data_IF_105057062644
#
_entry.id   IF_105057062644
#
_cell.length_a   1.000
_cell.length_b   1.000
_cell.length_c   1.000
_cell.angle_alpha   90.00
_cell.angle_beta   90.00
_cell.angle_gamma   90.00
#
_symmetry.space_group_name_H-M   'P 1'
#
loop_
_entity.id
_entity.type
_entity.pdbx_description
1 polymer ?
#
# COMPACT_ATOMS: atom_id res chain seq x y z
N UNK A 1 -19.50 -10.59 -24.78
CA UNK A 1 -18.26 -10.62 -24.85
C UNK A 1 -17.43 -11.10 -23.19
N UNK A 2 -16.95 -12.55 -22.93
CA UNK A 2 -16.43 -12.98 -21.46
C UNK A 2 -15.37 -12.21 -21.86
N UNK A 3 -15.38 -11.64 -19.66
CA UNK A 3 -14.20 -11.74 -19.66
C UNK A 3 -13.33 -12.60 -18.76
N UNK A 4 -12.13 -13.51 -19.64
CA UNK A 4 -11.30 -14.20 -18.65
C UNK A 4 -10.07 -13.10 -17.27
N UNK A 5 -10.23 -13.96 -16.24
CA UNK A 5 -9.93 -13.21 -14.76
C UNK A 5 -7.88 -13.64 -15.47
N UNK A 6 -6.97 -13.24 -15.12
CA UNK A 6 -5.72 -12.80 -14.80
C UNK A 6 -4.62 -13.66 -14.02
N UNK A 7 -5.45 -13.94 -12.98
CA UNK A 7 -4.63 -14.43 -11.95
C UNK A 7 -5.39 -15.88 -11.05
N UNK A 8 -6.24 -15.65 -11.40
CA UNK A 8 -7.64 -15.84 -10.00
C UNK A 8 -7.94 -17.32 -10.72
N UNK A 9 -7.62 -18.01 -11.74
CA UNK A 9 -7.39 -19.73 -12.01
C UNK A 9 -6.97 -20.79 -10.90
N UNK A 10 -5.92 -20.09 -10.00
CA UNK A 10 -5.53 -20.80 -9.22
C UNK A 10 -5.70 -20.62 -7.89
N UNK A 11 -6.42 -19.68 -7.50
CA UNK A 11 -6.98 -19.37 -6.23
C UNK A 11 -8.35 -19.89 -5.95
N UNK A 12 -9.00 -20.56 -6.95
CA UNK A 12 -10.16 -21.38 -6.52
C UNK A 12 -9.65 -22.75 -5.96
N UNK A 13 -8.61 -23.36 -6.19
CA UNK A 13 -8.18 -24.76 -5.15
C UNK A 13 -8.31 -24.23 -3.50
N UNK A 14 -8.89 -25.47 -2.97
CA UNK A 14 -9.23 -25.27 -2.00
C UNK A 14 -7.62 -24.97 -1.18
N UNK A 15 -6.61 -25.47 -1.60
CA UNK A 15 -5.34 -25.75 -0.87
C UNK A 15 -4.32 -23.89 -1.49
N UNK A 16 -4.77 -23.22 -2.00
CA UNK A 16 -4.51 -22.32 -2.66
C UNK A 16 -4.29 -21.54 -1.39
N UNK A 17 -2.86 -20.35 -1.19
CA UNK A 17 -2.57 -19.35 -0.30
C UNK A 17 -3.33 -18.23 -1.24
N UNK A 18 -4.18 -17.41 -0.29
CA UNK A 18 -4.46 -16.01 -0.31
C UNK A 18 -3.43 -15.33 -1.11
N UNK A 19 -3.38 -14.80 -2.32
CA UNK A 19 -2.13 -14.66 -3.13
C UNK A 19 -1.82 -12.25 -2.59
N UNK A 20 -2.99 -12.24 -1.83
CA UNK A 20 -2.84 -10.77 -0.83
C UNK A 20 -2.08 -10.82 0.19
N UNK A 21 -2.25 -11.93 0.49
CA UNK A 21 -1.17 -11.75 2.26
C UNK A 21 0.30 -12.90 1.96
N UNK A 22 0.25 -13.36 0.79
CA UNK A 22 1.73 -13.71 0.66
C UNK A 22 2.25 -12.48 -0.19
N UNK A 23 2.02 -11.34 -1.32
CA UNK A 23 2.07 -9.99 -0.97
C UNK A 23 2.64 -9.51 -0.10
N UNK A 24 1.50 -9.53 1.25
CA UNK A 24 1.94 -8.66 1.98
C UNK A 24 3.29 -9.47 2.87
N UNK A 25 3.14 -10.38 2.67
CA UNK A 25 4.49 -11.41 3.93
C UNK A 25 5.02 -10.73 3.17
N UNK A 26 5.46 -11.11 1.47
CA UNK A 26 6.63 -10.70 0.98
C UNK A 26 7.34 -9.79 1.29
N UNK A 27 6.12 -8.07 1.26
CA UNK A 27 6.64 -6.54 1.27
C UNK A 27 7.44 -6.50 2.72
N UNK A 28 6.55 -7.02 4.00
CA UNK A 28 7.10 -7.19 5.27
C UNK A 28 8.62 -7.79 5.17
N UNK A 29 9.00 -8.91 4.62
CA UNK A 29 9.87 -9.43 5.00
C UNK A 29 11.29 -8.72 3.93
N UNK A 30 10.90 -7.79 2.91
CA UNK A 30 12.23 -7.07 2.16
C UNK A 30 11.99 -5.53 2.42
N UNK A 31 10.74 -5.25 3.55
CA UNK A 31 10.87 -3.55 4.00
C UNK A 31 12.29 -3.16 4.69
N UNK A 32 12.78 -4.27 5.51
CA UNK A 32 13.85 -3.76 6.46
C UNK A 32 15.16 -3.35 5.63
N UNK A 33 15.00 -4.45 4.53
CA UNK A 33 16.47 -4.03 3.52
C UNK A 33 16.00 -3.06 2.56
N UNK A 34 14.76 -2.69 2.75
CA UNK A 34 14.74 -1.56 1.53
C UNK A 34 15.10 -0.27 2.45
N UNK A 35 14.60 -0.11 3.66
CA UNK A 35 15.04 0.81 4.59
C UNK A 35 16.58 1.04 4.59
N UNK A 36 16.94 0.50 5.12
CA UNK A 36 18.55 0.62 5.08
C UNK A 36 19.01 1.15 3.32
N UNK A 37 18.89 0.55 2.54
CA UNK A 37 19.03 0.80 1.39
C UNK A 37 18.74 2.21 0.83
N UNK A 38 17.87 2.75 1.29
CA UNK A 38 17.57 4.17 0.84
C UNK A 38 17.84 5.28 1.94
N UNK A 39 17.82 4.81 3.02
CA UNK A 39 18.40 5.46 4.13
C UNK A 39 17.20 5.97 4.60
N UNK A 40 15.97 5.58 5.54
CA UNK A 40 14.80 5.75 5.75
C UNK A 40 14.97 6.04 6.91
N UNK A 41 14.71 7.35 7.86
CA UNK A 41 14.78 7.83 9.08
C UNK A 41 13.16 7.31 9.67
N UNK A 42 12.59 6.13 9.92
CA UNK A 42 11.11 6.15 10.19
C UNK A 42 11.55 4.55 11.24
N UNK A 43 11.01 4.23 12.16
CA UNK A 43 10.68 3.36 12.87
C UNK A 43 9.50 1.57 12.23
N UNK A 44 10.73 0.99 11.99
CA UNK A 44 10.32 -0.17 11.47
C UNK A 44 8.41 -0.37 11.32
N UNK A 45 8.30 -0.34 12.82
CA UNK A 45 6.58 -0.15 13.22
C UNK A 45 5.79 0.43 12.69
N UNK A 46 6.16 1.78 12.46
CA UNK A 46 5.48 2.39 11.91
C UNK A 46 5.68 2.67 10.22
N UNK A 47 6.65 2.14 9.62
CA UNK A 47 6.21 1.61 7.86
C UNK A 47 5.79 0.15 7.91
N UNK A 48 5.87 -0.51 8.91
CA UNK A 48 4.47 -1.66 8.82
C UNK A 48 3.27 -1.24 8.83
N UNK A 49 2.99 -0.17 9.58
CA UNK A 49 1.71 0.40 10.05
C UNK A 49 1.23 1.03 8.46
N UNK A 50 1.93 1.89 8.02
CA UNK A 50 1.92 2.19 6.95
C UNK A 50 1.35 1.36 5.12
N UNK A 51 2.03 0.46 5.77
CA UNK A 51 1.61 -0.77 4.37
C UNK A 51 0.32 -1.54 4.79
N UNK A 52 0.22 -1.67 6.30
CA UNK A 52 -0.93 -2.05 6.41
C UNK A 52 -1.96 -1.34 6.25
N UNK A 53 -2.25 0.22 5.85
CA UNK A 53 -2.80 1.10 6.06
C UNK A 53 -3.30 1.28 4.38
N UNK A 54 -2.43 0.90 3.77
CA UNK A 54 -2.35 0.69 2.11
C UNK A 54 -2.97 -0.41 1.89
N UNK A 55 -3.03 -1.86 2.00
CA UNK A 55 -3.74 -3.07 2.27
C UNK A 55 -4.90 -2.48 2.60
N UNK A 56 -5.60 -2.09 3.63
CA UNK A 56 -6.53 -1.57 4.04
C UNK A 56 -7.84 -0.68 3.60
N UNK A 57 -6.97 0.24 3.11
CA UNK A 57 -7.48 1.41 1.99
C UNK A 57 -8.53 0.55 0.94
N UNK A 58 -7.81 0.18 0.54
CA UNK A 58 -8.34 -0.96 -0.75
C UNK A 58 -8.99 -2.55 -0.92
N UNK A 59 -9.39 -2.59 0.64
CA UNK A 59 -10.38 -3.43 1.34
C UNK A 59 -11.69 -3.50 0.45
N UNK A 60 -12.40 -2.05 0.59
CA UNK A 60 -13.64 -2.23 -0.39
C UNK A 60 -13.35 -2.50 -1.73
N UNK A 61 -12.68 -3.00 -2.29
CA UNK A 61 -12.70 -4.10 -3.75
C UNK A 61 -12.84 -5.41 -3.40
N UNK A 62 -14.02 -5.76 -4.10
CA UNK A 62 -14.46 -6.99 -4.31
C UNK A 62 -14.43 -7.95 -5.46
N UNK A 63 -14.42 -7.38 -6.54
CA UNK A 63 -13.63 -7.92 -8.03
C UNK A 63 -12.26 -8.55 -7.94
N UNK A 64 -12.61 -9.88 -8.28
CA UNK A 64 -11.81 -10.47 -7.98
C UNK A 64 -10.54 -10.01 -9.29
N UNK A 65 -11.01 -9.28 -10.71
CA UNK A 65 -9.65 -9.23 -11.34
C UNK A 65 -9.15 -8.17 -11.06
N UNK A 66 -9.83 -7.14 -10.54
CA UNK A 66 -8.96 -5.64 -10.39
C UNK A 66 -8.32 -6.21 -8.51
N UNK A 67 -8.75 -7.01 -7.60
CA UNK A 67 -7.66 -7.47 -6.36
C UNK A 67 -6.32 -8.36 -7.66
N UNK A 68 -6.51 -9.09 -8.77
CA UNK A 68 -5.50 -9.60 -9.39
C UNK A 68 -4.67 -8.68 -9.72
N UNK A 69 -4.99 -7.38 -10.65
CA UNK A 69 -4.40 -6.59 -10.57
C UNK A 69 -3.55 -5.75 -9.67
N UNK A 70 -4.02 -5.16 -8.88
CA UNK A 70 -3.50 -4.46 -7.46
C UNK A 70 -2.66 -5.82 -7.22
N UNK A 71 -2.65 -7.01 -6.96
CA UNK A 71 -1.53 -7.55 -6.98
C UNK A 71 -0.53 -7.90 -7.08
N UNK A 72 -0.43 -7.76 -8.60
CA UNK A 72 0.22 -7.81 -9.50
C UNK A 72 0.90 -6.27 -9.56
N UNK A 73 0.30 -5.14 -9.54
CA UNK A 73 1.38 -3.67 -9.39
C UNK A 73 2.01 -3.81 -8.03
N UNK A 74 0.90 -4.48 -6.96
CA UNK A 74 2.51 -4.50 -5.97
C UNK A 74 3.58 -5.03 -6.09
N UNK A 75 3.49 -6.32 -6.43
CA UNK A 75 4.75 -7.25 -6.99
C UNK A 75 5.75 -6.29 -7.94
N UNK A 76 4.98 -5.61 -8.66
CA UNK A 76 5.77 -4.61 -9.50
C UNK A 76 6.78 -3.86 -8.64
N UNK A 77 5.49 -3.01 -7.71
CA UNK A 77 6.32 -2.14 -6.68
C UNK A 77 7.16 -2.28 -5.88
N UNK A 78 7.30 -3.82 -5.31
CA UNK A 78 8.21 -4.60 -4.58
C UNK A 78 9.53 -4.74 -5.29
N UNK A 79 9.57 -5.23 -6.53
CA UNK A 79 10.44 -5.69 -7.36
C UNK A 79 11.35 -4.07 -8.10
N UNK A 80 10.72 -3.04 -8.34
CA UNK A 80 11.58 -1.80 -8.59
C UNK A 80 12.02 -1.21 -7.13
N UNK A 81 11.60 -1.11 -6.01
CA UNK A 81 12.31 -1.27 -4.81
C UNK A 81 12.93 -2.08 -4.65
N UNK A 82 13.05 -3.25 -4.70
CA UNK A 82 14.42 -4.36 -4.74
C UNK A 82 15.54 -4.08 -5.22
N UNK A 83 15.50 -3.61 -6.85
CA UNK A 83 16.33 -3.42 -7.70
C UNK A 83 16.48 -1.91 -7.98
N UNK A 84 16.57 -1.27 -6.93
CA UNK A 84 16.72 0.31 -6.42
C UNK A 84 16.31 1.73 -8.10
N UNK A 85 14.81 0.63 -8.49
CA UNK A 85 14.52 1.67 -9.69
C UNK A 85 14.04 2.88 -9.13
N UNK A 86 13.49 2.31 -7.85
CA UNK A 86 13.06 4.14 -7.16
C UNK A 86 13.80 4.93 -6.68
N UNK A 87 13.44 6.03 -6.61
CA UNK A 87 14.39 6.98 -5.42
C UNK A 87 13.78 6.69 -3.68
N UNK A 88 13.88 7.28 -3.04
CA UNK A 88 14.23 7.79 -1.80
C UNK A 88 12.19 8.59 -1.56
N UNK A 89 12.27 9.57 -1.98
CA UNK A 89 11.52 10.30 -2.57
C UNK A 89 9.88 9.71 -2.87
N UNK A 90 10.07 8.47 -3.91
CA UNK A 90 9.33 7.37 -4.09
C UNK A 90 8.49 6.56 -2.59
N UNK A 91 9.65 6.12 -1.87
CA UNK A 91 9.35 5.23 -1.67
C UNK A 91 8.71 6.12 0.14
N UNK A 92 8.99 7.11 0.37
CA UNK A 92 8.11 8.28 1.52
C UNK A 92 7.20 8.41 1.30
N UNK A 93 6.86 8.62 -0.30
CA UNK A 93 5.05 9.46 -0.55
C UNK A 93 4.39 7.80 -0.41
N UNK A 94 4.82 6.71 -0.12
CA UNK A 94 4.30 5.66 0.45
C UNK A 94 4.23 5.46 1.56
N UNK A 95 5.48 5.91 2.48
CA UNK A 95 5.63 5.17 3.59
C UNK A 95 4.82 6.58 4.86
N UNK A 96 4.87 7.56 4.51
CA UNK A 96 4.57 8.79 4.78
C UNK A 96 2.87 9.64 3.46
N UNK A 97 1.95 8.76 3.84
CA UNK A 97 0.96 9.47 3.41
C UNK A 97 0.45 10.58 4.06
N UNK A 98 0.19 11.29 2.94
CA UNK A 98 -0.41 12.70 3.66
C UNK A 98 -1.34 12.76 4.44
N UNK A 99 -2.58 11.71 3.55
CA UNK A 99 -3.89 11.30 4.42
C UNK A 99 -3.86 10.89 5.83
N UNK A 100 -2.21 9.84 6.18
CA UNK A 100 -2.36 9.29 7.72
C UNK A 100 -2.21 10.10 8.11
N UNK A 101 -1.40 11.67 8.09
CA UNK A 101 -0.86 12.72 8.77
C UNK A 101 -2.50 13.83 9.15
N UNK A 102 -3.41 13.59 8.14
CA UNK A 102 -4.25 14.61 8.31
C UNK A 102 -5.59 13.76 8.86
N UNK A 103 -5.47 12.11 9.24
CA UNK A 103 -6.25 12.00 10.13
C UNK A 103 -5.76 11.60 11.59
N UNK A 104 -4.49 12.39 11.56
CA UNK A 104 -4.35 12.94 12.85
C UNK A 104 -4.41 14.35 13.39
N UNK A 105 -4.75 15.05 12.52
CA UNK A 105 -4.97 16.27 12.42
C UNK A 105 -6.58 16.03 13.43
N UNK A 106 -6.71 16.90 14.31
CA UNK A 106 -8.11 17.42 14.74
C UNK A 106 -8.80 18.10 13.74
N UNK A 107 -10.05 17.18 13.57
CA UNK A 107 -11.06 17.74 12.33
C UNK A 107 -11.45 19.61 12.46
N UNK A 108 -10.73 20.01 11.48
CA UNK A 108 -11.02 21.92 11.74
C UNK A 108 -12.20 21.94 12.35
N UNK A 109 -12.42 22.78 13.12
CA UNK A 109 -13.98 23.30 13.84
C UNK A 109 -14.52 23.91 12.53
N UNK A 110 -15.30 24.45 12.46
CA UNK A 110 -16.30 25.10 11.31
C UNK A 110 -15.78 27.01 11.49
N UNK A 111 -15.55 27.06 12.97
CA UNK A 111 -14.71 28.77 12.77
C UNK A 111 -13.25 28.59 12.19
N UNK A 112 -12.16 27.55 12.37
CA UNK A 112 -11.58 27.47 11.62
C UNK A 112 -11.21 27.29 10.00
N UNK A 113 -12.08 26.67 9.88
CA UNK A 113 -12.33 26.74 7.90
C UNK A 113 -12.83 28.52 7.64
N UNK A 114 -13.79 28.95 8.22
CA UNK A 114 -14.31 30.07 7.46
C UNK A 114 -13.26 30.97 7.78
N UNK A 115 -12.49 31.24 9.02
CA UNK A 115 -11.08 31.79 9.29
C UNK A 115 -10.30 31.69 7.66
N UNK A 116 -10.33 30.61 7.05
CA UNK A 116 -9.40 30.26 6.29
C UNK A 116 -9.55 30.30 5.27
N UNK A 117 -11.52 30.85 4.95
CA UNK A 117 -12.26 31.29 3.56
C UNK A 117 -11.75 29.78 2.62
N UNK A 118 -11.94 28.63 3.39
CA UNK A 118 -12.18 27.69 2.84
C UNK A 118 -13.69 26.65 2.33
N UNK A 119 -14.63 27.76 2.82
CA UNK A 119 -16.05 27.33 2.89
C UNK A 119 -16.47 28.12 1.60
#
# INVERSE_FOLDING_TARGET
MALRPVISTVSKMPTAQNPVLQLYRKILKELPRVMIIYDVDMPKEEANAAIAYHFRKSAHVKDERVIDLLVAKGYMHVEEATMQYKQKTHLMSILDPWELSEKFKEPETFEEKFYKGTL
#
